data_IF_698002272900
#
_entry.id   IF_698002272900
#
_cell.length_a   1.000
_cell.length_b   1.000
_cell.length_c   1.000
_cell.angle_alpha   90.00
_cell.angle_beta   90.00
_cell.angle_gamma   90.00
#
_symmetry.space_group_name_H-M   'P 1'
#
loop_
_entity.id
_entity.type
_entity.pdbx_description
1 polymer ?
#
# COMPACT_ATOMS: atom_id res chain seq x y z
N UNK A 1 -11.24 -22.89 -15.82
CA UNK A 1 -10.95 -22.16 -16.43
C UNK A 1 -9.89 -21.01 -15.88
N UNK A 2 -8.61 -21.18 -15.95
CA UNK A 2 -7.59 -20.16 -15.43
C UNK A 2 -7.08 -19.31 -15.97
N UNK A 3 -8.47 -17.88 -15.17
CA UNK A 3 -8.04 -16.85 -15.87
C UNK A 3 -6.43 -16.14 -15.36
N UNK A 4 -6.11 -15.69 -15.89
CA UNK A 4 -4.87 -15.18 -15.14
C UNK A 4 -5.31 -13.56 -15.25
N UNK A 5 -4.92 -12.56 -13.82
CA UNK A 5 -5.48 -11.81 -13.69
C UNK A 5 -6.72 -11.56 -13.18
N UNK A 6 -7.45 -12.73 -12.79
CA UNK A 6 -8.55 -13.03 -11.99
C UNK A 6 -8.20 -12.48 -10.46
N UNK A 7 -7.57 -12.55 -9.86
CA UNK A 7 -6.99 -11.72 -8.32
C UNK A 7 -7.05 -10.47 -8.31
N UNK A 8 -6.43 -9.49 -9.61
CA UNK A 8 -6.41 -8.40 -9.47
C UNK A 8 -7.46 -7.81 -9.64
N UNK A 9 -8.33 -8.49 -10.70
CA UNK A 9 -9.55 -7.90 -10.89
C UNK A 9 -10.58 -8.21 -9.67
N UNK A 10 -10.65 -8.93 -8.76
CA UNK A 10 -11.30 -9.75 -7.94
C UNK A 10 -11.06 -8.51 -6.75
N UNK A 11 -9.82 -7.89 -6.52
CA UNK A 11 -9.17 -7.02 -5.73
C UNK A 11 -9.55 -5.58 -6.23
N UNK A 12 -9.70 -5.23 -7.35
CA UNK A 12 -10.42 -3.88 -7.82
C UNK A 12 -12.03 -3.66 -7.82
N UNK A 13 -12.33 -4.77 -8.11
CA UNK A 13 -13.65 -4.54 -7.59
C UNK A 13 -14.01 -4.50 -5.98
N UNK A 14 -13.48 -5.91 -5.07
CA UNK A 14 -13.55 -5.31 -3.54
C UNK A 14 -13.48 -3.86 -3.45
N UNK A 15 -12.42 -3.25 -3.92
CA UNK A 15 -12.00 -2.13 -3.90
C UNK A 15 -13.10 -0.93 -3.89
N UNK A 16 -13.98 -0.74 -5.22
CA UNK A 16 -14.97 -0.36 -5.76
C UNK A 16 -16.03 -0.55 -4.79
N UNK A 17 -16.64 -2.06 -4.64
CA UNK A 17 -17.52 -2.04 -3.70
C UNK A 17 -17.74 -1.46 -2.08
N UNK A 18 -16.25 -1.52 -1.73
CA UNK A 18 -15.91 -0.91 -0.27
C UNK A 18 -16.04 0.47 -0.29
N UNK A 19 -15.91 1.01 -1.15
CA UNK A 19 -15.52 2.21 -1.37
C UNK A 19 -17.47 2.93 -1.40
N UNK A 20 -17.95 2.42 -2.58
CA UNK A 20 -19.25 2.72 -2.63
C UNK A 20 -19.93 2.42 -1.39
N UNK A 21 -19.67 1.43 -0.65
CA UNK A 21 -20.60 0.94 0.53
C UNK A 21 -20.00 1.68 2.15
N UNK A 22 -18.84 2.18 1.69
CA UNK A 22 -18.35 3.24 3.10
C UNK A 22 -18.47 4.60 3.01
N UNK A 23 -18.95 5.00 1.34
CA UNK A 23 -19.37 6.48 1.17
C UNK A 23 -20.98 6.14 1.29
N UNK A 24 -22.00 5.66 1.34
CA UNK A 24 -23.38 5.22 2.05
C UNK A 24 -23.29 5.34 3.36
N UNK A 25 -22.46 4.55 3.66
CA UNK A 25 -21.96 4.64 5.46
C UNK A 25 -21.56 5.60 5.84
N UNK A 26 -20.89 6.52 5.30
CA UNK A 26 -20.67 7.56 5.47
C UNK A 26 -21.12 9.27 6.05
N UNK A 27 -22.08 9.07 4.72
CA UNK A 27 -23.36 10.03 4.59
C UNK A 27 -23.93 9.71 5.79
N UNK A 28 -24.14 8.92 6.66
CA UNK A 28 -24.84 8.93 7.47
C UNK A 28 -24.40 8.74 9.36
N UNK A 29 -22.85 9.08 9.14
CA UNK A 29 -22.31 9.58 10.10
C UNK A 29 -22.22 11.24 10.61
N UNK A 30 -21.72 10.92 11.89
CA UNK A 30 -22.18 12.78 12.52
C UNK A 30 -20.24 13.05 12.41
N UNK A 31 -19.91 13.85 11.85
CA UNK A 31 -18.35 14.20 11.92
C UNK A 31 -17.12 13.72 12.85
N UNK A 32 -17.72 14.08 14.18
CA UNK A 32 -17.20 13.39 15.18
C UNK A 32 -16.81 11.91 15.07
N UNK A 33 -17.94 10.87 14.68
CA UNK A 33 -17.74 9.77 14.57
C UNK A 33 -16.47 9.19 13.16
N UNK A 34 -16.69 9.71 12.05
CA UNK A 34 -15.75 10.08 10.89
C UNK A 34 -14.19 10.72 11.29
N UNK A 35 -14.16 11.38 12.05
CA UNK A 35 -12.97 11.73 12.94
C UNK A 35 -12.38 9.97 13.81
N UNK A 36 -13.14 9.92 14.70
CA UNK A 36 -12.83 8.50 15.52
C UNK A 36 -12.51 7.36 14.57
N UNK A 37 -13.42 7.22 13.44
CA UNK A 37 -13.23 6.56 12.84
C UNK A 37 -11.91 6.13 11.88
N UNK A 38 -11.66 7.55 11.48
CA UNK A 38 -10.55 7.50 10.93
C UNK A 38 -8.90 7.40 11.85
N UNK A 39 -9.02 8.30 12.96
CA UNK A 39 -7.76 7.60 13.54
C UNK A 39 -7.88 6.08 14.35
N UNK A 40 -9.41 5.53 14.43
CA UNK A 40 -9.26 4.05 15.12
C UNK A 40 -8.55 3.28 13.79
N UNK A 41 -8.88 3.53 12.59
CA UNK A 41 -7.93 2.79 11.36
C UNK A 41 -6.59 3.35 11.58
N UNK A 42 -6.23 4.73 11.29
CA UNK A 42 -5.06 5.22 11.93
C UNK A 42 -3.83 4.23 12.39
N UNK A 43 -4.77 3.85 14.17
CA UNK A 43 -4.00 2.99 14.57
C UNK A 43 -3.57 1.89 14.52
N UNK A 44 -5.05 1.00 14.00
CA UNK A 44 -4.82 -0.20 13.08
C UNK A 44 -4.03 -0.23 11.86
N UNK A 45 -3.61 0.67 11.50
CA UNK A 45 -2.40 0.84 10.15
C UNK A 45 -1.26 0.74 10.66
N UNK A 46 -0.87 1.21 11.96
CA UNK A 46 -0.04 1.63 12.96
C UNK A 46 0.93 0.32 13.24
N UNK A 47 -0.21 -0.52 13.67
CA UNK A 47 -0.01 -1.39 14.58
C UNK A 47 0.32 -2.82 13.49
N UNK A 48 -0.27 -2.22 12.42
CA UNK A 48 0.28 -3.28 11.24
C UNK A 48 1.59 -3.12 10.54
N UNK A 49 1.48 -2.06 10.60
CA UNK A 49 3.14 -0.83 9.98
C UNK A 49 4.09 -1.75 11.24
N UNK A 50 4.10 -1.56 12.22
CA UNK A 50 4.88 -2.10 13.43
C UNK A 50 5.09 -3.29 13.34
N UNK A 51 4.28 -4.45 13.44
CA UNK A 51 4.01 -5.68 13.33
C UNK A 51 4.82 -6.78 12.17
N UNK A 52 4.22 -5.85 11.39
CA UNK A 52 4.92 -6.26 10.16
C UNK A 52 6.78 -5.92 10.15
N UNK A 53 7.04 -4.75 10.24
CA UNK A 53 8.31 -4.49 10.18
C UNK A 53 9.10 -5.11 11.57
N UNK A 54 8.77 -5.59 12.74
CA UNK A 54 9.18 -6.39 13.56
C UNK A 54 9.59 -7.58 13.55
N UNK A 55 8.27 -8.31 12.43
CA UNK A 55 8.32 -9.96 11.95
C UNK A 55 9.52 -9.71 11.06
N UNK A 56 9.99 -8.89 10.39
CA UNK A 56 11.26 -9.26 9.23
C UNK A 56 12.56 -8.46 10.31
N UNK A 57 12.62 -7.99 11.31
CA UNK A 57 13.74 -7.05 12.00
C UNK A 57 14.40 -7.78 12.82
N UNK A 58 13.29 -8.68 13.51
CA UNK A 58 13.66 -9.54 14.82
C UNK A 58 13.99 -10.86 14.70
N UNK A 59 15.31 -11.52 15.33
CA UNK A 59 15.69 -12.86 14.77
C UNK A 59 16.32 -13.47 16.38
N UNK A 60 15.48 -14.85 16.46
CA UNK A 60 16.21 -15.39 17.72
C UNK A 60 17.52 -15.82 17.38
N UNK A 61 18.70 -15.37 17.83
CA UNK A 61 19.91 -16.62 18.26
C UNK A 61 20.38 -16.58 19.40
N UNK A 62 20.59 -17.94 19.66
CA UNK A 62 21.17 -18.43 20.86
C UNK A 62 20.01 -18.39 21.92
N UNK A 63 18.99 -18.27 21.97
CA UNK A 63 17.97 -18.14 22.85
C UNK A 63 17.42 -16.86 23.26
N UNK A 64 18.31 -15.33 22.72
CA UNK A 64 17.99 -14.13 22.78
C UNK A 64 17.84 -13.66 21.68
N UNK A 65 16.71 -12.65 22.15
CA UNK A 65 16.18 -11.91 20.27
C UNK A 65 17.38 -11.11 20.40
N UNK A 66 17.51 -11.02 18.69
CA UNK A 66 18.76 -9.85 18.17
C UNK A 66 17.82 -9.14 17.06
N UNK A 67 18.31 -8.31 16.81
CA UNK A 67 17.82 -7.52 15.50
C UNK A 67 18.53 -7.90 14.20
N UNK A 68 18.08 -7.79 12.98
CA UNK A 68 18.62 -7.56 11.56
C UNK A 68 17.86 -6.50 10.75
N UNK A 69 19.19 -6.44 9.61
CA UNK A 69 18.22 -5.54 8.46
C UNK A 69 18.51 -4.05 9.70
N UNK A 70 18.93 -3.55 10.08
CA UNK A 70 19.06 -2.15 10.70
C UNK A 70 19.93 -1.61 9.27
N UNK A 71 20.88 -2.37 8.73
CA UNK A 71 21.97 -1.10 7.99
C UNK A 71 20.96 -0.71 6.59
N UNK A 72 20.19 -1.94 5.95
CA UNK A 72 19.37 -2.43 4.60
C UNK A 72 18.28 -0.87 5.23
N UNK A 73 17.72 -1.17 6.16
CA UNK A 73 16.92 -0.14 6.60
C UNK A 73 17.22 0.98 6.62
N UNK A 74 18.11 1.73 7.20
CA UNK A 74 18.58 2.90 7.11
C UNK A 74 18.57 3.38 6.05
N UNK A 75 19.78 2.32 5.24
CA UNK A 75 20.59 3.00 3.76
C UNK A 75 18.95 3.06 2.61
N UNK A 76 18.11 2.07 2.76
CA UNK A 76 16.91 2.05 1.74
C UNK A 76 16.06 3.50 1.71
N UNK A 77 15.56 3.11 3.40
CA UNK A 77 14.81 4.97 3.67
C UNK A 77 15.64 6.10 3.06
N UNK A 78 16.86 6.26 3.76
CA UNK A 78 17.38 7.50 3.54
C UNK A 78 17.64 7.76 1.87
N UNK A 79 18.56 6.61 0.71
CA UNK A 79 18.33 6.64 -0.82
C UNK A 79 16.67 6.86 -1.23
N UNK A 80 16.19 6.12 -0.63
CA UNK A 80 14.78 6.08 -1.34
C UNK A 80 14.16 7.57 -1.19
N UNK A 81 14.27 8.08 0.03
CA UNK A 81 13.39 9.78 0.26
C UNK A 81 14.02 10.40 -1.16
N UNK A 82 15.76 10.56 -0.89
CA UNK A 82 16.56 11.77 -1.86
C UNK A 82 15.60 10.76 -2.73
N UNK A 83 15.76 10.01 -3.17
CA UNK A 83 15.60 9.40 -5.02
C UNK A 83 13.87 10.04 -5.14
N UNK A 84 13.09 10.02 -4.08
CA UNK A 84 11.51 10.17 -4.23
C UNK A 84 11.61 11.81 -4.47
N UNK A 85 12.03 12.39 -3.87
CA UNK A 85 12.16 13.85 -2.94
C UNK A 85 12.77 14.63 -5.12
N UNK A 86 13.94 13.96 -5.21
CA UNK A 86 14.50 14.75 -6.73
C UNK A 86 13.06 13.70 -7.47
N UNK A 87 12.57 12.97 -7.78
CA UNK A 87 11.01 12.59 -9.06
C UNK A 87 10.29 13.15 -8.38
N UNK A 88 10.43 13.90 -7.64
CA UNK A 88 8.64 14.50 -6.71
C UNK A 88 7.57 12.98 -6.90
N UNK A 89 7.70 12.25 -6.51
CA UNK A 89 6.29 11.15 -6.74
C UNK A 89 5.36 11.41 -5.52
N UNK A 90 5.46 11.65 -4.41
CA UNK A 90 4.47 12.30 -4.23
C UNK A 90 3.37 13.55 -4.71
N UNK A 91 4.07 14.62 -5.72
CA UNK A 91 3.50 15.58 -6.04
C UNK A 91 2.94 15.29 -7.57
N UNK A 92 3.53 13.78 -8.32
CA UNK A 92 3.16 12.98 -9.17
C UNK A 92 1.64 12.43 -9.22
N UNK A 93 1.53 11.80 -7.90
CA UNK A 93 0.28 11.17 -7.06
C UNK A 93 -0.68 11.96 -6.91
N UNK A 94 -0.54 13.61 -6.24
CA UNK A 94 -1.31 14.36 -5.83
C UNK A 94 -1.98 14.98 -7.56
N UNK A 95 -1.04 15.10 -8.60
CA UNK A 95 -1.63 15.69 -9.84
C UNK A 95 -2.41 14.73 -10.00
N UNK A 96 -1.91 13.40 -10.50
CA UNK A 96 -2.91 11.98 -10.98
C UNK A 96 -4.12 12.38 -10.25
N UNK A 97 -4.40 12.35 -8.78
CA UNK A 97 -5.42 12.42 -7.98
C UNK A 97 -6.46 13.83 -8.75
N UNK A 98 -5.61 14.98 -8.87
CA UNK A 98 -6.35 16.00 -9.31
C UNK A 98 -7.00 15.55 -10.42
N UNK A 99 -6.50 15.09 -11.79
CA UNK A 99 -6.73 14.75 -13.34
C UNK A 99 -8.01 14.27 -12.72
N UNK A 100 -7.95 13.01 -12.01
CA UNK A 100 -8.92 12.39 -11.91
C UNK A 100 -10.13 12.76 -11.46
N UNK A 101 -9.76 13.42 -9.95
CA UNK A 101 -10.78 14.25 -9.57
C UNK A 101 -12.07 14.85 -10.75
N UNK A 102 -11.16 15.96 -11.59
CA UNK A 102 -11.74 16.49 -12.64
C UNK A 102 -12.42 15.85 -13.72
N UNK A 103 -11.69 14.38 -13.65
CA UNK A 103 -12.29 13.33 -15.07
C UNK A 103 -13.37 12.68 -14.53
N UNK A 104 -13.37 12.70 -13.39
CA UNK A 104 -14.50 11.97 -12.95
C UNK A 104 -15.85 12.83 -12.08
N UNK A 105 -15.67 13.99 -12.38
CA UNK A 105 -16.67 14.84 -12.11
C UNK A 105 -17.14 15.86 -10.67
N UNK A 106 -15.83 15.05 -9.90
CA UNK A 106 -15.80 15.30 -8.59
C UNK A 106 -14.83 16.60 -8.64
N UNK A 107 -14.99 17.66 -9.31
CA UNK A 107 -13.75 18.59 -9.20
C UNK A 107 -14.45 19.64 -7.35
N UNK A 108 -15.68 19.92 -7.26
CA UNK A 108 -15.74 20.45 -5.93
C UNK A 108 -15.29 19.54 -4.40
N UNK A 109 -15.22 18.54 -4.74
CA UNK A 109 -14.96 17.75 -3.27
C UNK A 109 -13.02 17.90 -3.24
N UNK A 110 -13.19 18.22 -2.14
CA UNK A 110 -11.95 18.99 -1.38
C UNK A 110 -11.15 17.48 -0.67
N UNK A 111 -11.77 16.85 -0.18
CA UNK A 111 -11.09 15.95 0.49
C UNK A 111 -10.60 14.42 -0.59
N UNK A 112 -11.39 14.38 -2.29
CA UNK A 112 -10.95 13.76 -2.85
C UNK A 112 -9.62 13.25 -3.54
N UNK A 113 -8.57 14.51 -3.67
CA UNK A 113 -7.31 13.79 -3.57
C UNK A 113 -6.68 13.30 -2.20
N UNK A 114 -6.68 14.16 -1.24
CA UNK A 114 -6.08 13.49 0.02
C UNK A 114 -7.01 11.62 0.48
N UNK A 115 -8.01 11.62 0.07
CA UNK A 115 -8.59 10.36 0.15
C UNK A 115 -7.68 9.44 -0.60
N UNK A 116 -7.97 9.60 -2.32
CA UNK A 116 -7.23 9.18 -2.98
C UNK A 116 -5.94 8.71 -2.70
N UNK A 117 -5.06 9.47 -2.57
CA UNK A 117 -3.78 9.07 -1.97
C UNK A 117 -3.32 8.55 -1.32
N UNK A 118 -4.08 8.63 0.13
CA UNK A 118 -3.78 7.82 1.06
C UNK A 118 -4.22 6.38 1.12
N UNK A 119 -5.12 6.35 0.17
CA UNK A 119 -5.78 5.04 0.43
C UNK A 119 -5.21 4.12 -0.85
N UNK A 120 -4.76 4.70 -2.03
CA UNK A 120 -3.96 4.15 -2.88
C UNK A 120 -2.49 3.92 -2.12
N UNK A 121 -2.22 4.54 -1.54
CA UNK A 121 -0.50 4.53 -0.37
C UNK A 121 -0.89 3.07 0.39
N UNK A 122 -1.52 3.41 1.22
CA UNK A 122 -1.98 2.19 2.03
C UNK A 122 -2.48 0.67 1.20
N UNK A 123 -3.36 0.26 0.57
CA UNK A 123 -3.77 -0.60 -0.31
C UNK A 123 -2.25 -1.07 -1.43
N UNK A 124 -1.55 0.11 -2.27
CA UNK A 124 -0.77 -0.34 -3.24
C UNK A 124 0.60 -1.21 -2.31
N UNK A 125 1.02 -0.47 -1.44
CA UNK A 125 2.55 -0.83 -0.38
C UNK A 125 2.29 -2.20 0.39
N UNK A 126 3.01 -3.28 -0.11
CA UNK A 126 2.69 -4.58 0.44
C UNK A 126 3.49 -5.84 -0.45
N UNK A 127 3.91 -6.46 0.33
CA UNK A 127 4.86 -7.60 -0.24
C UNK A 127 3.31 -8.74 -1.01
N UNK A 128 2.29 -9.10 -0.03
CA UNK A 128 1.03 -9.20 -0.64
C UNK A 128 0.55 -9.15 -2.21
N UNK A 129 0.83 -7.72 -2.68
CA UNK A 129 0.24 -7.46 -3.96
C UNK A 129 1.45 -7.65 -5.12
N UNK A 130 2.86 -7.67 -4.39
CA UNK A 130 3.60 -8.32 -5.52
C UNK A 130 3.72 -9.78 -5.63
N UNK A 131 3.62 -10.50 -4.55
CA UNK A 131 3.64 -11.90 -4.69
C UNK A 131 2.20 -12.52 -5.24
N UNK A 132 1.32 -11.96 -4.43
CA UNK A 132 0.16 -12.64 -5.32
C UNK A 132 0.03 -12.01 -6.70
N UNK A 133 0.72 -11.13 -6.95
CA UNK A 133 0.44 -10.89 -8.43
C UNK A 133 1.15 -11.58 -9.60
N UNK A 134 2.59 -12.18 -8.98
CA UNK A 134 3.37 -13.20 -9.51
C UNK A 134 2.76 -14.51 -9.35
N UNK A 135 2.36 -15.17 -8.36
CA UNK A 135 1.59 -16.27 -8.52
C UNK A 135 0.53 -16.45 -9.30
N UNK A 136 -0.46 -15.14 -9.24
CA UNK A 136 -1.70 -15.28 -10.36
C UNK A 136 -1.14 -15.09 -11.31
N UNK A 137 -0.16 -14.39 -12.00
CA UNK A 137 0.75 -14.63 -13.46
C UNK A 137 1.28 -15.64 -14.15
N UNK A 138 1.76 -16.76 -13.34
CA UNK A 138 2.84 -17.85 -13.34
C UNK A 138 1.51 -18.81 -13.42
N UNK A 139 1.39 -19.23 -11.97
CA UNK A 139 0.16 -19.99 -11.79
C UNK A 139 -1.05 -20.28 -11.47
N UNK A 140 -1.50 -19.17 -11.80
CA UNK A 140 -3.09 -18.81 -11.76
C UNK A 140 -3.56 -19.08 -10.41
N UNK A 141 -2.24 -18.48 -9.80
CA UNK A 141 -3.24 -18.93 -7.83
C UNK A 141 -3.40 -17.76 -7.29
N UNK A 142 -4.73 -17.73 -7.44
CA UNK A 142 -5.45 -16.18 -6.87
C UNK A 142 -5.60 -16.00 -5.52
N UNK A 143 -5.27 -17.09 -4.36
CA UNK A 143 -5.63 -16.95 -3.68
C UNK A 143 -5.09 -15.93 -1.93
N UNK A 144 -3.60 -15.27 -2.58
CA UNK A 144 -3.00 -14.27 -1.98
C UNK A 144 -3.81 -13.32 -2.17
N UNK A 145 -3.95 -12.90 -3.81
CA UNK A 145 -4.83 -11.71 -3.71
C UNK A 145 -6.51 -11.74 -3.48
N UNK A 146 -6.95 -12.76 -3.38
CA UNK A 146 -8.07 -13.32 -2.44
C UNK A 146 -8.05 -12.41 -1.05
N UNK A 147 -6.94 -13.23 -0.68
CA UNK A 147 -7.04 -12.80 1.07
C UNK A 147 -6.52 -11.42 0.78
N UNK A 148 -5.95 -10.28 0.33
CA UNK A 148 -5.80 -9.30 0.07
C UNK A 148 -7.03 -8.63 -0.41
N UNK A 149 -7.61 -8.95 -1.16
CA UNK A 149 -9.20 -8.17 -1.77
C UNK A 149 -9.70 -7.91 0.02
N UNK A 150 -9.68 -8.88 0.24
CA UNK A 150 -10.67 -8.72 1.79
C UNK A 150 -10.51 -8.19 2.83
N UNK A 151 -8.55 -7.58 2.85
CA UNK A 151 -8.15 -6.57 3.76
C UNK A 151 -8.43 -5.75 3.06
N UNK A 152 -8.49 -5.26 1.82
CA UNK A 152 -8.59 -4.09 0.67
C UNK A 152 -9.53 -3.75 0.99
N UNK A 153 -10.54 -4.51 1.50
CA UNK A 153 -11.91 -4.25 1.23
C UNK A 153 -12.27 -3.54 2.70
N UNK A 154 -11.95 -4.19 3.73
CA UNK A 154 -12.10 -3.65 4.84
C UNK A 154 -11.53 -1.91 5.23
N UNK A 155 -10.26 -2.12 4.95
CA UNK A 155 -9.41 -1.22 4.88
C UNK A 155 -9.98 0.28 3.90
N UNK A 156 -10.83 -0.17 2.68
CA UNK A 156 -11.20 0.87 2.30
C UNK A 156 -13.03 1.12 2.31
N UNK A 157 -13.33 0.47 2.74
CA UNK A 157 -14.57 0.91 3.48
C UNK A 157 -14.40 1.85 4.57
N UNK A 158 -13.71 1.61 5.36
CA UNK A 158 -13.88 2.54 6.60
C UNK A 158 -13.01 3.80 6.35
N UNK A 159 -12.09 3.94 5.39
CA UNK A 159 -10.96 5.29 4.68
C UNK A 159 -12.37 5.80 3.64
N UNK A 160 -13.14 5.20 2.80
CA UNK A 160 -14.25 5.26 2.18
C UNK A 160 -15.38 6.04 3.18
N UNK A 161 -15.90 5.93 4.13
CA UNK A 161 -16.79 5.93 4.99
C UNK A 161 -16.03 7.72 5.66
N UNK A 162 -15.20 8.22 5.96
CA UNK A 162 -13.96 8.87 6.27
C UNK A 162 -13.59 10.21 5.74
N UNK A 163 -12.73 9.50 4.28
CA UNK A 163 -12.40 10.49 3.42
C UNK A 163 -13.11 10.75 1.83
N UNK A 164 -13.65 9.64 2.31
CA UNK A 164 -15.19 10.18 0.53
C UNK A 164 -14.73 9.69 -0.42
N UNK A 165 -15.12 9.96 -1.49
CA UNK A 165 -14.81 9.23 -2.85
C UNK A 165 -13.78 8.78 -3.31
N UNK A 166 -12.75 9.78 -3.00
CA UNK A 166 -11.01 9.82 -3.43
C UNK A 166 -11.03 8.37 -3.23
N UNK A 167 -10.93 7.80 -2.25
CA UNK A 167 -10.67 6.77 -1.74
C UNK A 167 -10.85 5.23 -2.78
N UNK A 168 -12.20 5.42 -2.73
CA UNK A 168 -12.82 4.40 -4.27
C UNK A 168 -11.88 4.41 -5.31
N UNK A 169 -11.56 5.49 -5.85
CA UNK A 169 -10.35 5.55 -7.04
C UNK A 169 -9.06 4.89 -6.79
N UNK A 170 -8.88 4.45 -6.08
CA UNK A 170 -7.42 3.73 -5.85
C UNK A 170 -7.37 2.37 -6.23
N UNK A 171 -8.73 1.82 -6.59
CA UNK A 171 -8.70 0.37 -7.84
C UNK A 171 -7.70 1.01 -8.91
N UNK A 172 -7.85 2.21 -9.17
CA UNK A 172 -6.74 2.81 -10.58
C UNK A 172 -5.25 2.23 -10.33
N UNK A 173 -4.51 3.11 -9.35
CA UNK A 173 -3.46 2.22 -8.58
C UNK A 173 -2.47 1.16 -8.51
N UNK A 174 -3.94 0.91 -7.99
CA UNK A 174 -3.79 -0.92 -7.65
C UNK A 174 -3.91 -1.80 -8.70
N UNK A 175 -4.80 -1.53 -9.54
CA UNK A 175 -5.08 -1.96 -11.09
C UNK A 175 -3.94 -2.04 -11.96
N UNK A 176 -3.38 -0.83 -11.99
CA UNK A 176 -2.34 -1.11 -13.22
C UNK A 176 -0.35 -1.24 -11.98
N UNK A 177 -0.76 -1.32 -10.67
CA UNK A 177 0.40 -1.95 -10.20
C UNK A 177 -0.11 -3.39 -10.59
N UNK A 178 -0.61 -4.07 -9.88
CA UNK A 178 -0.91 -5.60 -9.59
C UNK A 178 -1.32 -6.31 -11.32
N UNK A 179 -1.63 -5.13 -12.21
CA UNK A 179 -1.75 -5.88 -13.09
C UNK A 179 -0.59 -5.89 -14.55
N UNK A 180 -0.14 -4.61 -14.01
CA UNK A 180 1.69 -4.51 -14.21
C UNK A 180 2.56 -5.52 -14.34
N UNK A 181 2.08 -6.19 -13.10
CA UNK A 181 2.73 -7.43 -12.21
C UNK A 181 2.62 -8.93 -12.79
N UNK A 182 1.31 -8.76 -12.66
CA UNK A 182 0.89 -10.22 -13.42
C UNK A 182 1.30 -10.44 -14.87
N UNK A 183 1.36 -9.07 -15.35
CA UNK A 183 1.42 -9.31 -17.47
C UNK A 183 3.25 -9.66 -17.30
N UNK A 184 3.78 -8.80 -16.35
CA UNK A 184 5.47 -9.21 -16.41
C UNK A 184 6.23 -10.21 -15.53
N UNK A 185 4.99 -11.27 -14.85
CA UNK A 185 5.42 -11.87 -13.65
C UNK A 185 6.46 -13.15 -14.34
N UNK A 186 6.79 -13.33 -15.37
CA UNK A 186 7.86 -14.47 -15.90
C UNK A 186 9.15 -13.57 -15.94
N UNK A 187 9.26 -12.89 -16.47
CA UNK A 187 10.15 -11.78 -16.34
C UNK A 187 10.62 -10.91 -15.07
N UNK A 188 10.21 -11.02 -13.86
CA UNK A 188 9.99 -10.34 -12.88
C UNK A 188 10.43 -11.76 -11.93
N UNK A 189 9.79 -12.76 -11.42
CA UNK A 189 9.88 -13.46 -10.87
C UNK A 189 11.14 -14.10 -10.74
N UNK A 190 12.02 -14.31 -11.86
CA UNK A 190 13.46 -14.64 -11.58
C UNK A 190 14.36 -13.38 -10.41
N UNK A 191 14.27 -11.99 -10.72
CA UNK A 191 14.36 -11.43 -9.75
C UNK A 191 14.06 -10.75 -8.04
N UNK A 192 12.48 -11.74 -8.12
CA UNK A 192 12.23 -11.86 -6.35
C UNK A 192 12.81 -13.07 -5.77
N UNK A 193 13.81 -12.93 -4.80
CA UNK A 193 14.49 -14.06 -4.08
C UNK A 193 13.85 -13.72 -3.05
N UNK A 194 13.64 -14.84 -1.80
CA UNK A 194 12.91 -14.87 -0.74
C UNK A 194 13.34 -13.67 -0.04
N UNK A 195 14.84 -13.26 0.10
CA UNK A 195 15.06 -12.35 0.92
C UNK A 195 14.72 -10.91 -0.04
N UNK A 196 14.38 -10.89 -0.96
CA UNK A 196 13.69 -9.51 -1.90
C UNK A 196 12.54 -9.13 -1.40
N UNK A 197 11.77 -10.16 -1.41
CA UNK A 197 10.76 -10.57 -0.69
C UNK A 197 10.33 -10.01 0.73
N UNK A 198 11.20 -10.87 1.60
CA UNK A 198 11.88 -9.94 3.02
C UNK A 198 11.61 -8.78 3.31
N UNK A 199 12.89 -8.10 2.25
CA UNK A 199 13.46 -6.53 2.32
C UNK A 199 12.12 -5.94 1.79
N UNK A 200 11.49 -6.39 0.65
CA UNK A 200 10.31 -5.17 0.51
C UNK A 200 8.90 -5.54 1.51
N UNK A 201 8.47 -6.68 2.18
CA UNK A 201 8.02 -6.88 3.30
C UNK A 201 8.19 -5.91 4.77
N UNK A 202 9.44 -6.17 5.00
CA UNK A 202 10.41 -4.97 5.97
C UNK A 202 10.22 -3.34 5.67
N UNK A 203 10.72 -3.22 4.59
CA UNK A 203 10.42 -1.78 3.87
C UNK A 203 9.27 -1.21 3.83
N UNK A 204 8.21 -2.17 3.13
CA UNK A 204 6.68 -1.80 3.16
C UNK A 204 6.32 -1.46 4.14
N UNK A 205 6.22 -2.29 4.97
CA UNK A 205 5.56 -2.11 6.23
C UNK A 205 5.89 -0.79 7.43
N UNK A 206 6.79 -0.30 7.09
CA UNK A 206 7.39 1.06 7.79
C UNK A 206 6.78 1.88 6.76
N UNK A 207 6.85 1.76 5.57
CA UNK A 207 5.87 2.70 4.77
C UNK A 207 4.30 2.92 5.71
N UNK A 208 3.42 1.71 5.34
CA UNK A 208 2.65 1.55 5.62
C UNK A 208 2.41 2.13 7.51
N UNK A 209 3.15 2.26 8.37
CA UNK A 209 3.56 3.17 9.40
C UNK A 209 3.42 4.37 9.07
N UNK A 210 4.22 4.50 8.49
CA UNK A 210 4.53 6.15 8.10
C UNK A 210 2.59 6.97 7.59
N UNK A 211 2.04 6.12 6.91
CA UNK A 211 0.57 6.31 6.38
C UNK A 211 -0.50 6.33 8.24
N UNK A 212 -0.12 5.13 8.57
CA UNK A 212 -0.98 4.80 9.77
C UNK A 212 -0.59 6.79 10.86
N UNK A 213 0.85 7.00 10.81
CA UNK A 213 1.28 8.48 11.73
C UNK A 213 0.33 9.38 11.10
N UNK A 214 0.53 9.65 9.40
CA UNK A 214 -0.52 10.58 8.95
C UNK A 214 -2.05 10.81 9.29
N UNK A 215 -2.36 9.62 9.46
CA UNK A 215 -4.28 9.61 9.56
C UNK A 215 -4.34 9.62 10.81
N UNK A 216 -3.71 9.42 11.94
CA UNK A 216 -3.52 9.78 13.40
C UNK A 216 -3.37 11.12 13.98
N UNK A 217 -2.24 11.43 13.49
CA UNK A 217 -1.58 12.44 13.98
C UNK A 217 -2.05 13.78 12.63
N UNK A 218 -2.28 13.78 12.06
CA UNK A 218 -2.51 14.78 10.28
C UNK A 218 -1.25 14.86 10.43
N UNK A 219 0.05 14.44 10.05
CA UNK A 219 1.34 14.64 9.60
C UNK A 219 1.25 14.68 8.27
N UNK A 220 2.28 15.13 7.35
CA UNK A 220 2.49 15.38 6.03
C UNK A 220 3.75 14.55 5.83
N UNK A 221 4.23 13.19 6.47
CA UNK A 221 5.02 12.29 5.64
C UNK A 221 4.67 12.29 4.55
N UNK A 222 5.80 12.69 3.16
CA UNK A 222 5.37 12.32 1.65
C UNK A 222 5.78 10.91 1.43
N UNK A 223 5.22 9.84 1.84
CA UNK A 223 4.73 8.55 1.61
C UNK A 223 5.10 8.08 0.59
N UNK A 224 4.65 8.46 -0.40
CA UNK A 224 5.10 8.21 -1.94
C UNK A 224 6.10 8.91 -2.32
N UNK A 225 7.11 9.43 -1.88
CA UNK A 225 8.91 9.94 -2.15
C UNK A 225 9.49 9.07 -1.07
N UNK A 226 8.68 8.21 -0.43
CA UNK A 226 9.71 7.11 0.39
C UNK A 226 9.83 5.81 -0.62
N UNK A 227 8.81 5.85 -1.69
CA UNK A 227 8.13 4.37 -2.23
C UNK A 227 9.93 4.08 -3.22
N UNK A 228 10.54 4.84 -3.34
CA UNK A 228 11.97 4.15 -3.96
C UNK A 228 12.59 2.97 -3.19
N UNK A 229 12.36 3.43 -1.87
CA UNK A 229 13.13 2.66 -1.04
C UNK A 229 13.00 1.11 -1.11
N UNK A 230 11.94 0.73 -1.59
CA UNK A 230 11.52 -0.62 -1.74
C UNK A 230 12.04 -1.42 -2.77
N UNK A 231 12.69 -0.48 -3.95
CA UNK A 231 13.55 -1.11 -5.22
C UNK A 231 14.99 -0.78 -4.65
N UNK A 232 15.50 0.08 -3.71
CA UNK A 232 16.90 -0.04 -3.16
C UNK A 232 16.73 -1.39 -2.18
N UNK A 233 15.80 -1.56 -1.37
CA UNK A 233 15.71 -2.86 -0.48
C UNK A 233 16.20 -3.72 -0.81
N UNK A 234 15.45 -3.88 -2.25
CA UNK A 234 15.63 -5.14 -3.25
C UNK A 234 17.16 -5.43 -3.38
N UNK A 235 17.97 -4.18 -4.13
CA UNK A 235 18.84 -4.26 -4.60
C UNK A 235 19.95 -4.33 -3.28
N UNK A 236 19.70 -3.91 -2.35
CA UNK A 236 21.06 -4.18 -1.26
C UNK A 236 20.58 -5.97 -0.57
N UNK A 237 19.91 -6.74 -1.28
CA UNK A 237 19.59 -7.85 -0.99
C UNK A 237 20.84 -8.70 -2.20
N UNK A 238 21.09 -8.26 -2.86
CA UNK A 238 21.86 -9.15 -3.65
C UNK A 238 23.50 -8.67 -3.60
N UNK A 239 23.80 -7.23 -2.58
CA UNK A 239 24.93 -6.81 -2.25
C UNK A 239 24.93 -7.03 -0.55
N UNK A 240 25.02 -8.61 0.58
CA UNK A 240 25.06 -8.25 1.25
C UNK A 240 25.96 -7.09 2.04
N UNK A 241 25.15 -6.19 2.80
CA UNK A 241 25.95 -5.14 3.96
C UNK A 241 25.77 -6.10 5.13
#
# INVERSE_FOLDING_TARGET
MNMFGLGTIINCSAIIIAGIAGMIFGNHLKESMQDTLMKANGVAVIFIGIAGALSKMLVIKGGTIDTTGTMMMIISLSLGAIIGELLDLDGKMIHFGEWLKIKTGNAKDKKFVDGFVTASLTVCIGAMAVVGSIEDGIHANHSILFAKAILDFVIILVMSATLGKGCLFSFVPVGLFQGTITLLASLISPLITASAMSALSYIGSILIFCVGINLVFNTKIRVANLLPALIVACICTVFPL
#
